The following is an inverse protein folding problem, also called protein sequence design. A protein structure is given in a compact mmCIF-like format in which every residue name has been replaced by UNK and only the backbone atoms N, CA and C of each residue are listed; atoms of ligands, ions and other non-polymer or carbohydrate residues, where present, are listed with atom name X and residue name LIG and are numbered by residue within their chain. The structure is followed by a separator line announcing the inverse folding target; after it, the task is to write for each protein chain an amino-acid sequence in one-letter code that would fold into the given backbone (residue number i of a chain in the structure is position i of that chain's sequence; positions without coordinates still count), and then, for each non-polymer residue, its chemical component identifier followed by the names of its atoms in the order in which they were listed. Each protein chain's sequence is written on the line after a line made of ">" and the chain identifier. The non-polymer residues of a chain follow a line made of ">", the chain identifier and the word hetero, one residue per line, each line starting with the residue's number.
data_IF_242650139014
#
_entry.id   IF_242650139014
#
_cell.length_a   1.000
_cell.length_b   1.000
_cell.length_c   1.000
_cell.angle_alpha   90.00
_cell.angle_beta   90.00
_cell.angle_gamma   90.00
#
_symmetry.space_group_name_H-M   'P 1'
#
loop_
_entity.id
_entity.type
_entity.pdbx_description
1 polymer ?
#
# COMPACT_ATOMS: atom_id res chain seq x y z
N UNK A 1 4.94 -23.14 9.01
CA UNK A 1 4.50 -22.80 10.29
C UNK A 1 5.02 -21.35 10.51
N UNK A 2 4.64 -20.52 10.33
CA UNK A 2 4.65 -19.25 10.80
C UNK A 2 4.86 -18.70 12.13
N UNK A 3 5.97 -18.84 12.76
CA UNK A 3 6.48 -18.32 13.83
C UNK A 3 5.45 -16.78 13.76
N UNK A 4 5.26 -16.87 15.16
CA UNK A 4 4.29 -15.25 15.20
C UNK A 4 5.46 -13.98 15.45
N UNK A 5 6.99 -14.42 15.97
CA UNK A 5 8.01 -13.79 16.16
C UNK A 5 8.06 -12.38 14.61
N UNK A 6 7.58 -12.99 13.72
CA UNK A 6 7.73 -12.26 12.79
C UNK A 6 6.61 -10.91 12.16
N UNK A 7 5.30 -11.36 13.53
CA UNK A 7 4.71 -10.26 13.40
C UNK A 7 4.98 -8.74 14.05
N UNK A 8 5.60 -9.38 15.06
CA UNK A 8 6.55 -7.95 15.68
C UNK A 8 7.32 -7.43 15.28
N UNK A 9 8.29 -7.81 13.73
CA UNK A 9 8.79 -7.03 13.04
C UNK A 9 8.48 -6.36 12.05
N UNK A 10 7.49 -5.31 12.15
CA UNK A 10 6.94 -4.69 11.34
C UNK A 10 7.47 -4.30 10.53
N UNK A 11 6.75 -4.71 9.29
CA UNK A 11 7.41 -4.79 7.91
C UNK A 11 7.66 -3.14 7.71
N UNK A 12 9.53 -3.78 7.11
CA UNK A 12 10.01 -2.31 7.25
C UNK A 12 9.47 -1.42 6.27
N UNK A 13 9.07 -2.00 4.92
CA UNK A 13 8.32 -1.58 4.28
C UNK A 13 7.17 -2.07 3.68
N UNK A 14 5.45 -0.81 4.09
CA UNK A 14 4.24 -1.52 3.49
C UNK A 14 4.03 -0.44 2.06
N UNK A 15 3.56 -1.38 1.47
CA UNK A 15 3.10 -0.31 0.04
C UNK A 15 1.28 -0.71 -0.06
N UNK A 16 1.22 0.67 0.31
CA UNK A 16 -0.59 0.99 0.01
C UNK A 16 -1.03 1.13 -1.32
N UNK A 17 -1.72 0.25 -2.10
CA UNK A 17 -2.40 0.51 -3.47
C UNK A 17 -3.88 0.86 -3.16
N UNK A 18 -4.29 2.34 -3.59
CA UNK A 18 -5.55 2.40 -3.73
C UNK A 18 -6.34 2.77 -4.93
N UNK A 19 -7.36 2.19 -5.28
CA UNK A 19 -8.09 2.68 -6.46
C UNK A 19 -9.48 2.04 -6.23
N UNK A 20 -10.35 2.55 -7.56
CA UNK A 20 -11.59 2.07 -7.83
C UNK A 20 -11.98 0.80 -7.37
N UNK A 21 -11.28 -0.23 -8.51
CA UNK A 21 -11.84 -1.49 -8.27
C UNK A 21 -10.12 -2.19 -8.50
N UNK A 22 -9.72 -3.75 -8.60
CA UNK A 22 -9.08 -4.86 -8.57
C UNK A 22 -8.24 -4.38 -9.98
N UNK A 23 -9.18 -4.32 -10.77
CA UNK A 23 -8.70 -4.57 -11.82
C UNK A 23 -7.82 -3.25 -12.71
N UNK A 24 -8.41 -2.10 -11.93
CA UNK A 24 -7.34 -0.75 -12.12
C UNK A 24 -6.15 -0.28 -11.05
N UNK A 25 -5.87 -1.18 -10.22
CA UNK A 25 -4.97 -1.66 -10.02
C UNK A 25 -4.50 -2.45 -10.35
N UNK A 26 -4.10 -3.68 -11.01
CA UNK A 26 -4.12 -5.14 -11.26
C UNK A 26 -2.53 -4.84 -11.95
N UNK A 27 -1.76 -3.94 -12.95
CA UNK A 27 -0.82 -3.22 -13.51
C UNK A 27 0.24 -2.62 -12.05
N UNK A 28 -0.20 -2.12 -11.44
CA UNK A 28 0.63 -1.86 -10.17
C UNK A 28 0.90 -2.74 -9.65
N UNK A 29 0.29 -3.34 -9.40
CA UNK A 29 0.04 -4.69 -8.23
C UNK A 29 1.11 -5.64 -8.57
N UNK A 30 1.03 -5.74 -9.89
CA UNK A 30 1.81 -7.00 -10.99
C UNK A 30 3.16 -6.55 -11.24
N UNK A 31 3.34 -5.21 -10.86
CA UNK A 31 4.65 -4.36 -11.46
C UNK A 31 5.38 -4.30 -9.61
N UNK A 32 4.80 -3.84 -8.67
CA UNK A 32 5.14 -4.23 -7.07
C UNK A 32 5.40 -5.95 -7.30
N UNK A 33 5.11 -6.87 -7.88
CA UNK A 33 4.99 -8.09 -7.56
C UNK A 33 6.23 -8.99 -8.31
N UNK A 34 6.75 -8.13 -9.60
CA UNK A 34 7.61 -8.62 -10.04
C UNK A 34 9.25 -8.17 -9.12
N UNK A 35 9.24 -7.14 -8.47
CA UNK A 35 10.12 -7.14 -7.51
C UNK A 35 10.86 -7.83 -6.64
N UNK A 36 11.59 -8.00 -6.15
CA UNK A 36 11.28 -8.62 -4.82
C UNK A 36 11.98 -7.65 -3.89
N UNK A 37 11.38 -7.34 -3.19
CA UNK A 37 11.62 -6.46 -1.72
C UNK A 37 11.46 -6.88 -0.63
N UNK A 38 12.10 -7.13 0.06
CA UNK A 38 12.14 -7.99 1.65
C UNK A 38 11.29 -7.36 2.37
N UNK A 39 10.78 -8.42 3.33
CA UNK A 39 10.11 -8.17 4.41
C UNK A 39 8.87 -7.22 3.81
N UNK A 40 8.35 -6.94 3.07
CA UNK A 40 7.04 -6.00 2.21
C UNK A 40 5.65 -6.50 2.54
N UNK A 41 4.87 -5.57 2.51
CA UNK A 41 3.58 -6.00 3.29
C UNK A 41 3.14 -5.22 1.89
N UNK A 42 2.14 -5.79 0.84
CA UNK A 42 1.51 -4.95 0.10
C UNK A 42 -0.35 -4.89 0.43
N UNK A 43 -0.83 -3.67 0.23
CA UNK A 43 -2.05 -3.59 1.54
C UNK A 43 -2.59 -2.86 -0.31
N UNK A 44 -3.87 -3.51 -0.46
CA UNK A 44 -5.14 -2.82 -1.56
C UNK A 44 -6.39 -2.26 -0.91
N UNK A 45 -6.40 -1.10 -1.22
CA UNK A 45 -7.70 -0.43 -0.47
C UNK A 45 -8.77 0.03 -1.85
N UNK A 46 -9.91 -0.59 -1.98
CA UNK A 46 -10.67 -0.20 -3.00
C UNK A 46 -11.47 0.48 -2.31
N UNK A 47 -11.71 1.70 -2.96
CA UNK A 47 -12.30 3.64 -2.41
C UNK A 47 -13.86 2.87 -2.46
N UNK A 48 -14.41 1.60 -2.59
CA UNK A 48 -15.83 1.31 -2.01
C UNK A 48 -15.73 0.44 -1.07
N UNK A 49 -15.59 1.27 0.24
CA UNK A 49 -15.45 1.12 1.11
C UNK A 49 -16.19 -0.53 1.76
N UNK A 50 -15.46 -1.29 1.58
CA UNK A 50 -15.46 -2.87 1.92
C UNK A 50 -15.71 -3.08 3.64
N UNK A 51 -16.60 -3.96 4.18
CA UNK A 51 -16.33 -4.31 5.81
C UNK A 51 -14.54 -4.32 6.15
N UNK A 52 -14.05 -4.97 5.32
CA UNK A 52 -12.68 -5.68 5.47
C UNK A 52 -12.23 -4.47 5.85
N UNK A 53 -12.24 -3.06 5.04
CA UNK A 53 -10.97 -1.76 5.16
C UNK A 53 -11.57 -1.61 6.11
N UNK A 54 -12.96 -1.26 6.73
CA UNK A 54 -13.02 -0.77 8.25
C UNK A 54 -12.42 -1.57 9.75
N UNK A 55 -12.03 -3.15 9.13
CA UNK A 55 -11.08 -4.19 9.87
C UNK A 55 -9.45 -3.31 10.09
N UNK A 56 -9.32 -3.49 9.07
CA UNK A 56 -7.77 -2.49 8.52
C UNK A 56 -7.64 -1.29 9.41
N UNK A 57 -8.70 -0.18 9.30
CA UNK A 57 -8.50 0.54 9.72
C UNK A 57 -8.62 0.97 11.30
N UNK A 58 -9.33 0.14 11.82
CA UNK A 58 -9.49 -0.19 13.33
C UNK A 58 -8.39 -0.93 14.14
N UNK A 59 -7.17 -1.70 13.32
CA UNK A 59 -6.47 -2.39 13.53
C UNK A 59 -5.13 -2.21 13.39
N UNK A 60 -4.57 -0.84 12.43
CA UNK A 60 -3.58 -0.35 11.80
C UNK A 60 -3.36 0.99 12.53
N UNK A 61 -1.79 1.17 12.11
CA UNK A 61 -1.02 2.40 12.34
C UNK A 61 -2.04 3.23 11.32
N UNK A 62 -1.77 4.38 12.19
CA UNK A 62 -2.57 5.94 12.16
C UNK A 62 -2.65 6.50 10.36
N UNK A 63 -1.37 6.31 10.25
CA UNK A 63 -1.39 6.47 8.41
C UNK A 63 -2.27 5.99 7.60
N UNK A 64 -2.50 4.78 8.23
CA UNK A 64 -3.49 4.18 6.73
C UNK A 64 -4.88 5.04 7.18
N UNK A 65 -5.13 5.89 7.74
CA UNK A 65 -6.36 6.79 8.58
C UNK A 65 -5.93 8.03 7.64
N UNK A 66 -5.09 8.35 7.04
CA UNK A 66 -4.91 9.56 6.90
C UNK A 66 -4.99 9.50 5.36
N UNK A 67 -4.33 8.16 4.77
CA UNK A 67 -4.57 7.49 3.15
C UNK A 67 -6.04 7.59 2.72
N UNK A 68 -6.55 6.71 4.12
CA UNK A 68 -8.27 6.64 3.65
C UNK A 68 -9.23 8.22 3.42
N UNK A 69 -8.97 9.11 4.30
CA UNK A 69 -9.24 10.18 4.24
C UNK A 69 -9.69 10.82 2.86
N UNK A 70 -8.48 10.43 1.84
CA UNK A 70 -7.96 11.05 0.91
C UNK A 70 -7.34 10.14 -0.34
N UNK A 71 -8.35 9.17 -0.80
CA UNK A 71 -8.05 7.85 -0.93
C UNK A 71 -6.99 7.81 -2.28
N UNK A 72 -7.83 8.73 -3.07
CA UNK A 72 -7.17 8.88 -4.79
C UNK A 72 -6.78 9.87 -4.56
N UNK A 73 -5.60 10.26 -5.86
CA UNK A 73 -5.37 11.92 -6.21
C UNK A 73 -5.64 11.71 -7.63
N UNK A 74 -6.93 13.04 -7.92
CA UNK A 74 -7.08 13.19 -9.15
C UNK A 74 -8.15 12.07 -10.17
N UNK A 75 -8.63 11.10 -9.30
CA UNK A 75 -9.32 10.11 -9.61
C UNK A 75 -8.42 8.95 -10.47
N UNK A 76 -7.17 8.62 -10.08
CA UNK A 76 -6.12 8.15 -9.89
C UNK A 76 -6.08 6.85 -9.23
N UNK A 77 -5.71 5.36 -9.61
CA UNK A 77 -4.86 4.56 -8.85
C UNK A 77 -3.90 5.32 -7.77
N UNK A 78 -3.54 5.35 -6.66
CA UNK A 78 -2.66 5.89 -5.68
C UNK A 78 -1.67 5.08 -5.03
N UNK A 79 -0.59 4.97 -4.84
CA UNK A 79 0.25 4.29 -4.27
C UNK A 79 0.96 4.99 -3.05
N UNK A 80 0.93 4.27 -2.15
CA UNK A 80 1.80 4.92 -0.68
C UNK A 80 2.87 3.63 -0.50
N UNK A 81 3.97 4.27 -0.43
CA UNK A 81 4.89 3.47 0.06
C UNK A 81 5.57 3.81 1.82
N UNK A 82 5.19 3.13 2.55
CA UNK A 82 5.41 3.40 3.88
C UNK A 82 6.32 3.02 4.85
N UNK A 83 7.17 3.31 5.39
CA UNK A 83 8.37 2.88 6.11
C UNK A 83 8.24 3.98 7.43
N UNK A 84 8.83 2.96 8.66
CA UNK A 84 8.87 3.10 9.69
C UNK A 84 7.55 4.04 10.24
N UNK A 85 6.33 3.56 9.80
CA UNK A 85 4.93 4.33 10.36
C UNK A 85 4.77 5.70 9.42
N UNK A 86 5.58 6.27 8.65
CA UNK A 86 5.20 7.40 7.94
C UNK A 86 5.48 6.78 6.36
N UNK A 87 4.22 7.59 5.51
CA UNK A 87 4.23 7.60 4.21
C UNK A 87 4.78 8.46 3.09
N UNK A 88 5.48 8.33 2.23
CA UNK A 88 5.39 8.83 0.81
C UNK A 88 4.87 9.91 0.71
N UNK A 89 5.12 10.66 -0.40
CA UNK A 89 3.83 11.28 -0.94
C UNK A 89 3.06 10.66 -1.92
N UNK A 90 1.96 10.49 -2.23
CA UNK A 90 1.25 9.58 -3.62
C UNK A 90 1.41 9.86 -4.63
N UNK A 91 2.25 8.62 -4.78
CA UNK A 91 2.63 8.36 -6.43
C UNK A 91 0.91 8.00 -7.68
N UNK A 92 1.07 8.74 -8.27
CA UNK A 92 0.04 8.32 -9.11
C UNK A 92 0.63 8.11 -10.77
N UNK A 93 1.68 8.53 -10.54
CA UNK A 93 2.56 8.29 -11.71
C UNK A 93 3.37 6.69 -12.02
N UNK A 94 3.58 6.19 -13.20
CA UNK A 94 3.61 5.06 -13.10
C UNK A 94 5.16 4.45 -12.79
N UNK A 95 5.66 5.37 -14.09
CA UNK A 95 7.36 5.97 -13.87
C UNK A 95 7.68 6.12 -12.82
N UNK A 96 7.93 6.82 -11.95
CA UNK A 96 7.82 7.61 -10.92
C UNK A 96 7.63 6.21 -9.95
N UNK A 97 6.67 5.40 -10.42
CA UNK A 97 6.23 4.12 -9.22
C UNK A 97 7.41 2.97 -9.47
N UNK A 98 7.89 3.08 -10.67
CA UNK A 98 9.05 2.10 -11.16
C UNK A 98 10.22 2.07 -10.56
N UNK A 99 10.93 3.77 -10.39
CA UNK A 99 11.94 4.13 -10.29
C UNK A 99 12.11 4.39 -9.00
N UNK A 100 10.85 4.62 -7.91
CA UNK A 100 11.07 4.54 -6.40
C UNK A 100 11.12 2.82 -5.68
N UNK A 101 10.24 2.29 -6.63
CA UNK A 101 10.50 0.77 -6.41
C UNK A 101 11.81 -0.10 -6.12
N UNK A 102 12.74 0.59 -7.19
CA UNK A 102 14.25 0.18 -8.15
C UNK A 102 14.66 0.45 -6.42
N UNK A 103 14.74 1.54 -5.48
CA UNK A 103 15.71 1.89 -4.52
C UNK A 103 14.48 1.88 -3.23
N UNK A 104 14.15 0.28 -2.99
CA UNK A 104 13.36 -0.15 -1.78
C UNK A 104 13.90 -1.06 -1.23
#
# INVERSE_FOLDING_TARGET
>A
MVLAANRFKNSAVQIVVVAFSLESAKPIIDEIQKRYIPDKTLIFLATDYTPDVSFLLSNNDSYLQDIVKSPLKNDQPTVYICENFSCSLPITDFDNLKSRLDHI
#
